data_IF_160913940108
#
_entry.id   IF_160913940108
#
_cell.length_a   1.000
_cell.length_b   1.000
_cell.length_c   1.000
_cell.angle_alpha   90.00
_cell.angle_beta   90.00
_cell.angle_gamma   90.00
#
_symmetry.space_group_name_H-M   'P 1'
#
loop_
_entity.id
_entity.type
_entity.pdbx_description
1 polymer ?
#
# COMPACT_ATOMS: atom_id res chain seq x y z
N UNK A 1 11.26 20.95 36.33
CA UNK A 1 10.07 20.01 36.63
C UNK A 1 9.65 20.09 35.56
N UNK A 2 8.81 19.54 35.00
CA UNK A 2 7.84 19.32 33.98
C UNK A 2 6.71 20.22 34.27
N UNK A 3 6.61 21.18 33.40
CA UNK A 3 5.01 21.91 33.29
C UNK A 3 4.07 20.67 33.13
N UNK A 4 2.34 20.81 33.62
CA UNK A 4 1.28 20.49 33.17
C UNK A 4 1.51 20.16 31.60
N UNK A 5 1.19 18.86 30.83
CA UNK A 5 0.90 18.67 29.57
C UNK A 5 -0.47 18.57 29.15
N UNK A 6 -0.44 19.16 27.94
CA UNK A 6 -1.73 19.00 27.07
C UNK A 6 -2.64 17.44 27.26
N UNK A 7 -3.79 17.61 27.33
CA UNK A 7 -4.52 16.08 27.15
C UNK A 7 -4.16 15.58 25.31
N UNK A 8 -4.03 14.19 25.43
CA UNK A 8 -4.54 13.31 24.42
C UNK A 8 -5.14 12.85 24.24
N UNK A 9 -5.05 11.94 23.16
CA UNK A 9 -6.03 10.83 22.73
C UNK A 9 -5.20 9.51 23.17
N UNK A 10 -4.06 9.77 23.35
CA UNK A 10 -2.94 8.37 23.94
C UNK A 10 -2.35 8.80 25.24
N UNK A 11 -2.67 7.68 26.18
CA UNK A 11 -1.63 7.86 27.76
C UNK A 11 -0.31 6.61 27.67
N UNK A 12 -0.25 6.36 29.01
CA UNK A 12 0.98 5.22 28.61
C UNK A 12 0.24 4.03 29.49
N UNK A 13 1.15 2.78 29.94
CA UNK A 13 0.30 1.32 30.15
C UNK A 13 0.01 1.96 30.96
N UNK A 14 -1.02 1.06 31.67
CA UNK A 14 -2.25 1.23 32.52
C UNK A 14 -3.45 3.02 33.05
N UNK A 15 -2.95 3.60 31.33
CA UNK A 15 -4.03 5.10 31.58
C UNK A 15 -3.80 5.39 29.99
N UNK A 16 -4.13 4.29 29.05
CA UNK A 16 -4.31 4.35 27.41
C UNK A 16 -4.95 4.92 27.31
N UNK A 17 -6.03 5.32 27.96
CA UNK A 17 -7.29 5.96 27.38
C UNK A 17 -8.51 5.82 26.62
N UNK A 18 -8.45 4.28 26.81
CA UNK A 18 -9.16 3.20 25.87
C UNK A 18 -10.72 3.40 26.84
N UNK A 19 -11.45 3.16 26.01
CA UNK A 19 -13.15 2.55 27.57
C UNK A 19 -13.09 1.36 28.26
N UNK A 20 -13.24 1.44 29.33
CA UNK A 20 -13.13 0.47 30.46
C UNK A 20 -13.66 -0.96 29.43
N UNK A 21 -13.00 -1.92 29.97
CA UNK A 21 -13.11 -3.22 29.21
C UNK A 21 -13.47 -3.94 30.90
N UNK A 22 -14.08 -4.71 30.42
CA UNK A 22 -15.12 -6.02 31.03
C UNK A 22 -15.13 -6.99 30.42
N UNK A 23 -15.14 -8.44 31.00
CA UNK A 23 -15.52 -9.43 30.50
C UNK A 23 -14.79 -10.21 29.20
N UNK A 24 -13.49 -9.40 28.55
CA UNK A 24 -12.82 -10.11 27.55
C UNK A 24 -11.42 -10.57 28.10
N UNK A 25 -11.39 -11.67 27.96
CA UNK A 25 -10.34 -12.88 28.43
C UNK A 25 -9.51 -12.72 27.22
N UNK A 26 -8.16 -13.46 27.16
CA UNK A 26 -7.25 -13.71 26.06
C UNK A 26 -6.06 -14.64 26.69
N UNK A 27 -6.01 -15.52 25.59
CA UNK A 27 -5.03 -16.92 25.97
C UNK A 27 -4.12 -16.54 24.92
N UNK A 28 -3.03 -17.20 25.30
CA UNK A 28 -2.08 -17.16 24.18
C UNK A 28 -0.82 -18.37 24.46
N UNK A 29 0.04 -18.83 24.02
CA UNK A 29 0.90 -19.80 24.17
C UNK A 29 2.62 -19.02 23.74
N UNK A 30 3.68 -19.61 25.25
CA UNK A 30 4.94 -18.84 24.91
C UNK A 30 5.47 -19.07 23.46
N UNK A 31 5.65 -18.15 22.87
CA UNK A 31 6.54 -18.38 21.40
C UNK A 31 7.51 -19.29 21.31
N UNK A 32 8.39 -20.10 22.56
CA UNK A 32 9.20 -21.21 23.03
C UNK A 32 8.62 -22.60 22.82
N UNK A 33 7.37 -22.35 22.87
CA UNK A 33 6.66 -23.56 22.93
C UNK A 33 5.62 -23.41 21.41
N UNK A 34 5.45 -22.97 20.21
CA UNK A 34 5.58 -22.97 19.22
C UNK A 34 6.10 -23.30 18.20
N UNK A 35 6.02 -23.62 17.21
CA UNK A 35 6.31 -24.32 15.89
C UNK A 35 6.81 -22.74 14.69
N UNK A 36 8.24 -22.52 14.88
CA UNK A 36 8.43 -21.18 14.06
C UNK A 36 7.75 -21.51 12.78
N UNK A 37 7.10 -20.26 12.07
CA UNK A 37 6.80 -20.41 10.56
C UNK A 37 5.88 -21.75 10.10
N UNK A 38 5.01 -22.45 11.25
CA UNK A 38 4.40 -23.54 10.68
C UNK A 38 3.38 -23.44 9.85
N UNK A 39 3.03 -23.99 8.70
CA UNK A 39 2.02 -23.56 7.91
C UNK A 39 2.12 -22.41 6.85
N UNK A 40 3.68 -22.14 6.82
CA UNK A 40 4.15 -20.45 5.93
C UNK A 40 3.85 -20.84 4.21
N UNK A 41 4.19 -21.77 4.12
CA UNK A 41 3.78 -22.23 2.48
C UNK A 41 2.28 -21.87 2.06
N UNK A 42 1.29 -22.93 2.90
CA UNK A 42 0.04 -23.08 2.78
C UNK A 42 -0.21 -21.64 3.06
N UNK A 43 -0.32 -20.79 3.68
CA UNK A 43 -0.88 -19.56 4.40
C UNK A 43 -0.17 -18.50 3.27
N UNK A 44 0.99 -18.70 2.73
CA UNK A 44 1.75 -17.87 2.12
C UNK A 44 1.22 -17.67 0.71
N UNK A 45 0.60 -19.25 -0.04
CA UNK A 45 -0.19 -18.91 -1.36
C UNK A 45 -1.15 -18.57 -1.15
N UNK A 46 -2.41 -19.86 -0.52
CA UNK A 46 -3.71 -19.30 -0.46
C UNK A 46 -4.22 -17.75 0.00
N UNK A 47 -3.63 -17.26 1.10
CA UNK A 47 -4.00 -15.86 2.11
C UNK A 47 -3.44 -15.42 1.41
N UNK A 48 -2.36 -15.43 0.92
CA UNK A 48 -1.56 -13.97 -0.21
C UNK A 48 -2.37 -13.88 -1.32
N UNK A 49 -2.79 -15.04 -1.66
CA UNK A 49 -3.79 -14.64 -3.03
C UNK A 49 -5.15 -13.91 -2.67
N UNK A 50 -5.45 -14.88 -1.22
CA UNK A 50 -6.70 -14.30 -1.52
C UNK A 50 -6.56 -12.41 -1.10
N UNK A 51 -5.63 -12.23 -0.37
CA UNK A 51 -5.26 -10.92 -0.18
C UNK A 51 -5.05 -10.01 -1.31
N UNK A 52 -4.46 -10.61 -1.81
CA UNK A 52 -4.06 -9.45 -3.15
C UNK A 52 -5.03 -9.69 -4.50
N UNK A 53 -5.94 -10.51 -4.53
CA UNK A 53 -7.11 -10.31 -5.28
C UNK A 53 -7.95 -9.35 -4.62
N UNK A 54 -8.03 -8.74 -3.31
CA UNK A 54 -9.24 -8.07 -2.79
C UNK A 54 -9.06 -6.87 -2.78
N UNK A 55 -7.35 -6.19 -3.12
CA UNK A 55 -6.92 -5.25 -3.43
C UNK A 55 -6.12 -4.51 -4.32
N UNK A 56 -6.00 -6.04 -5.47
CA UNK A 56 -5.41 -6.00 -7.32
C UNK A 56 -5.97 -4.76 -7.83
N UNK A 57 -7.22 -4.70 -7.99
CA UNK A 57 -7.86 -3.50 -8.37
C UNK A 57 -7.60 -2.06 -8.42
N UNK A 58 -7.34 -1.64 -7.03
CA UNK A 58 -7.36 -0.31 -6.60
C UNK A 58 -6.42 0.14 -6.66
N UNK A 59 -5.02 -0.80 -7.51
CA UNK A 59 -3.69 -0.77 -7.24
C UNK A 59 -3.45 -0.90 -9.42
N UNK A 60 -4.03 -2.13 -9.77
CA UNK A 60 -3.89 -2.46 -11.47
C UNK A 60 -4.61 -1.14 -12.19
N UNK A 61 -5.61 -0.61 -11.94
CA UNK A 61 -6.74 0.10 -12.75
C UNK A 61 -5.87 1.41 -12.75
N UNK A 62 -5.62 1.82 -11.66
CA UNK A 62 -4.40 3.44 -11.54
C UNK A 62 -3.49 3.47 -12.66
N UNK A 63 -2.61 1.81 -12.06
CA UNK A 63 -1.51 1.92 -12.76
C UNK A 63 -1.34 1.74 -14.33
N UNK A 64 -2.41 0.91 -14.61
CA UNK A 64 -2.61 0.12 -15.85
C UNK A 64 -3.09 1.84 -16.70
N UNK A 65 -3.90 3.03 -16.28
CA UNK A 65 -4.67 4.10 -16.96
C UNK A 65 -3.15 5.41 -17.31
N UNK A 66 -2.16 5.28 -16.46
CA UNK A 66 -1.16 6.04 -15.92
C UNK A 66 -0.10 5.16 -17.20
N UNK A 67 0.35 3.88 -17.06
CA UNK A 67 1.13 3.18 -17.84
C UNK A 67 0.46 3.47 -19.36
N UNK A 68 -0.59 3.28 -20.01
CA UNK A 68 -1.09 3.51 -20.83
C UNK A 68 -0.88 5.08 -21.77
N UNK A 69 -0.99 5.96 -20.23
CA UNK A 69 -0.57 7.23 -20.86
C UNK A 69 0.50 7.55 -20.89
N UNK A 70 1.65 6.89 -19.94
CA UNK A 70 2.43 7.19 -20.69
C UNK A 70 3.41 6.76 -21.93
N UNK A 71 2.96 5.44 -21.76
CA UNK A 71 3.39 4.51 -23.33
C UNK A 71 2.78 5.27 -24.96
N UNK A 72 1.16 5.93 -24.83
CA UNK A 72 1.01 6.94 -25.63
C UNK A 72 2.05 7.46 -25.54
N UNK A 73 2.73 8.87 -24.82
CA UNK A 73 2.97 9.98 -24.84
C UNK A 73 4.32 10.29 -25.39
N UNK A 74 5.36 9.12 -24.72
CA UNK A 74 6.73 8.43 -25.15
C UNK A 74 6.79 8.00 -26.54
N UNK A 75 5.55 7.36 -27.04
CA UNK A 75 5.73 6.74 -28.09
C UNK A 75 5.27 7.95 -29.14
N UNK A 76 4.49 9.16 -28.62
CA UNK A 76 4.06 9.83 -29.62
C UNK A 76 5.56 11.16 -29.98
N UNK A 77 5.70 11.12 -28.83
CA UNK A 77 7.29 12.13 -28.59
C UNK A 77 8.38 11.66 -29.05
N UNK A 78 8.68 9.92 -29.37
CA UNK A 78 9.90 9.41 -30.24
C UNK A 78 9.32 9.86 -31.74
N UNK A 79 8.12 9.48 -31.97
CA UNK A 79 7.19 9.92 -33.49
C UNK A 79 7.91 11.43 -34.02
N UNK A 80 7.41 12.23 -33.24
CA UNK A 80 7.84 13.96 -33.43
C UNK A 80 9.35 14.10 -33.85
N UNK A 81 10.23 12.91 -33.21
CA UNK A 81 11.74 13.57 -33.64
C UNK A 81 12.04 13.11 -34.91
N UNK A 82 11.42 11.38 -35.34
CA UNK A 82 11.59 11.26 -36.38
C UNK A 82 11.59 12.01 -37.89
N UNK A 83 12.17 11.62 -39.32
CA UNK A 83 12.09 12.06 -40.30
C UNK A 83 10.50 12.37 -40.60
N UNK A 84 9.70 11.36 -40.34
CA UNK A 84 8.01 11.47 -40.32
C UNK A 84 7.70 12.30 -39.46
N UNK A 85 7.61 12.71 -38.53
CA UNK A 85 6.86 13.32 -37.75
C UNK A 85 7.43 14.81 -37.22
N UNK A 86 8.67 15.33 -38.68
CA UNK A 86 8.91 16.42 -38.94
C UNK A 86 7.92 17.72 -38.91
N UNK A 87 7.16 17.49 -39.57
CA UNK A 87 6.05 18.64 -40.29
C UNK A 87 5.15 18.71 -39.25
N UNK A 88 4.88 17.61 -38.21
CA UNK A 88 3.75 17.76 -37.65
C UNK A 88 4.54 18.42 -36.00
N UNK A 89 5.95 17.91 -36.07
CA UNK A 89 6.66 18.57 -34.49
C UNK A 89 6.76 19.93 -34.95
N UNK A 90 7.09 20.67 -36.13
CA UNK A 90 6.92 21.97 -36.60
C UNK A 90 6.14 22.98 -35.85
N UNK A 91 4.58 22.12 -36.57
CA UNK A 91 3.13 22.66 -36.05
C UNK A 91 2.93 22.45 -34.68
N UNK A 92 3.58 21.36 -33.94
CA UNK A 92 2.72 21.50 -32.42
C UNK A 92 3.86 22.36 -31.30
N UNK A 93 5.30 22.84 -31.89
CA UNK A 93 6.12 23.09 -31.69
C UNK A 93 6.41 24.95 -31.30
N UNK A 94 4.99 25.59 -32.57
CA UNK A 94 5.40 26.91 -32.17
C UNK A 94 3.42 27.26 -31.01
#
# INVERSE_FOLDING_TARGET
MGGPHAKAYMGWWGSIGSPAQKGITTYTVSPYAQKPLNNIFHNAVFNTFRRVKSQILYMALPAALYWAWWVNCRDYNAYLYTKAGREELERVNV
#
